data_IF_905917820291
#
_entry.id   IF_905917820291
#
_cell.length_a   1.000
_cell.length_b   1.000
_cell.length_c   1.000
_cell.angle_alpha   90.00
_cell.angle_beta   90.00
_cell.angle_gamma   90.00
#
_symmetry.space_group_name_H-M   'P 1'
#
loop_
_entity.id
_entity.type
_entity.pdbx_description
1 polymer ?
#
# COMPACT_ATOMS: atom_id res chain seq x y z
N UNK A 1 4.05 13.64 17.63
CA UNK A 1 3.68 12.20 16.63
C UNK A 1 4.33 11.43 16.92
N UNK A 2 4.21 9.53 16.96
CA UNK A 2 5.81 8.72 17.37
C UNK A 2 5.18 7.44 16.06
N UNK A 3 6.74 6.90 16.04
CA UNK A 3 6.80 6.28 15.27
C UNK A 3 5.88 4.69 14.84
N UNK A 4 4.68 4.63 15.33
CA UNK A 4 3.97 4.10 15.41
C UNK A 4 2.86 5.04 14.21
N UNK A 5 2.70 6.14 14.67
CA UNK A 5 2.09 7.25 13.97
C UNK A 5 2.43 7.08 12.07
N UNK A 6 3.57 6.98 11.83
CA UNK A 6 4.03 7.00 10.59
C UNK A 6 3.93 5.41 9.87
N UNK A 7 4.49 4.52 10.61
CA UNK A 7 3.78 2.78 10.15
C UNK A 7 2.57 2.74 10.01
N UNK A 8 1.51 3.70 10.57
CA UNK A 8 0.20 3.34 10.24
C UNK A 8 -0.44 3.95 8.97
N UNK A 9 0.38 5.29 8.69
CA UNK A 9 0.02 5.90 7.43
C UNK A 9 0.75 5.44 6.14
N UNK A 10 2.14 4.19 6.52
CA UNK A 10 2.68 3.88 5.59
C UNK A 10 1.30 2.43 5.71
N UNK A 11 1.64 2.09 6.14
CA UNK A 11 0.52 0.76 6.13
C UNK A 11 -1.13 1.05 5.05
N UNK A 12 -1.77 2.25 5.83
CA UNK A 12 -3.12 2.80 4.98
C UNK A 12 -2.50 2.71 3.48
N UNK A 13 -1.45 2.99 3.29
CA UNK A 13 -1.17 3.72 2.12
C UNK A 13 -0.39 2.83 1.39
N UNK A 14 0.13 1.50 1.72
CA UNK A 14 0.69 0.41 0.74
C UNK A 14 0.30 0.37 -0.47
N UNK A 15 -0.87 -0.17 -0.65
CA UNK A 15 -1.25 -0.52 -1.88
C UNK A 15 -1.40 0.17 -3.05
N UNK A 16 -1.27 1.63 -2.53
CA UNK A 16 -1.91 2.81 -3.72
C UNK A 16 -1.13 2.76 -5.15
N UNK A 17 -1.41 2.63 -6.00
CA UNK A 17 -0.73 2.60 -7.06
C UNK A 17 -0.37 4.31 -7.21
N UNK A 18 1.23 4.41 -7.99
CA UNK A 18 1.30 5.48 -7.93
C UNK A 18 2.21 5.79 -9.36
N UNK A 19 2.67 6.39 -10.08
CA UNK A 19 3.72 7.08 -10.71
C UNK A 19 4.91 7.78 -9.94
N UNK A 20 6.19 7.31 -9.84
CA UNK A 20 7.73 7.61 -9.62
C UNK A 20 7.37 9.00 -9.87
N UNK A 21 7.14 10.01 -8.77
CA UNK A 21 7.50 12.12 -9.27
C UNK A 21 9.25 12.19 -10.01
N UNK A 22 9.87 10.95 -9.62
CA UNK A 22 11.31 11.61 -10.59
C UNK A 22 11.35 10.50 -12.51
N UNK A 23 11.30 9.27 -11.94
CA UNK A 23 11.54 8.47 -13.31
C UNK A 23 10.05 8.01 -14.04
N UNK A 24 9.12 8.41 -13.22
CA UNK A 24 7.57 8.31 -13.85
C UNK A 24 7.31 6.67 -14.21
N UNK A 25 8.31 5.60 -13.55
CA UNK A 25 7.51 4.35 -13.36
C UNK A 25 5.90 4.05 -12.46
N UNK A 26 5.48 3.07 -12.82
CA UNK A 26 4.56 2.92 -12.24
C UNK A 26 4.65 2.21 -10.78
N UNK A 27 4.10 1.87 -10.20
CA UNK A 27 4.73 1.12 -8.57
C UNK A 27 2.97 1.42 -7.58
N UNK A 28 3.11 0.53 -6.59
CA UNK A 28 2.86 1.37 -5.01
C UNK A 28 3.41 1.41 -4.19
N UNK A 29 2.55 2.78 -3.39
CA UNK A 29 3.62 3.58 -2.25
C UNK A 29 4.52 2.56 -1.67
N UNK A 30 4.40 1.35 -1.09
CA UNK A 30 4.97 0.62 -0.59
C UNK A 30 6.39 -0.19 -1.19
N UNK A 31 6.16 0.06 -2.50
CA UNK A 31 7.40 -0.52 -3.30
C UNK A 31 8.18 0.53 -3.37
N UNK A 32 7.65 1.88 -3.89
CA UNK A 32 8.62 3.13 -3.99
C UNK A 32 9.43 3.19 -2.57
N UNK A 33 8.85 3.14 -1.32
CA UNK A 33 9.45 3.45 -0.25
C UNK A 33 10.16 2.54 0.56
N UNK A 34 9.96 0.99 0.23
CA UNK A 34 11.26 -0.13 0.65
C UNK A 34 12.35 -0.20 -0.42
N UNK A 35 12.28 0.11 -1.35
CA UNK A 35 12.94 -0.40 -2.86
C UNK A 35 13.67 0.70 -3.81
N UNK A 36 12.27 0.60 -4.23
CA UNK A 36 12.71 1.56 -5.65
C UNK A 36 13.61 3.18 -5.44
N UNK A 37 12.93 4.26 -4.32
CA UNK A 37 13.63 5.06 -3.91
C UNK A 37 15.12 4.81 -3.84
N UNK A 38 15.66 3.97 -2.75
CA UNK A 38 17.08 3.64 -2.31
C UNK A 38 17.53 3.64 -3.94
N UNK A 39 17.05 2.01 -4.48
CA UNK A 39 17.82 1.29 -6.05
C UNK A 39 17.95 2.40 -6.75
N UNK A 40 16.88 3.04 -7.04
CA UNK A 40 16.83 3.55 -8.50
C UNK A 40 17.24 5.52 -8.21
N UNK A 41 16.77 5.92 -7.23
CA UNK A 41 16.95 7.73 -7.17
C UNK A 41 18.32 7.73 -6.03
N UNK A 42 18.68 6.61 -5.16
CA UNK A 42 19.73 6.37 -4.41
C UNK A 42 19.04 7.46 -2.71
N UNK A 43 17.99 7.14 -2.57
CA UNK A 43 17.02 8.12 -1.65
C UNK A 43 16.76 6.62 -0.15
N UNK A 44 18.00 7.51 0.37
CA UNK A 44 18.27 6.04 1.53
C UNK A 44 17.00 6.66 3.14
N UNK A 45 15.75 6.05 2.74
CA UNK A 45 14.56 6.60 3.97
C UNK A 45 15.22 6.37 5.43
N UNK A 46 16.22 5.93 5.74
CA UNK A 46 17.12 6.00 7.10
C UNK A 46 17.69 7.45 7.49
N UNK A 47 17.86 8.12 5.98
CA UNK A 47 19.13 9.34 6.33
C UNK A 47 18.03 10.55 6.15
N UNK A 48 16.97 10.39 4.87
CA UNK A 48 16.50 11.40 4.54
C UNK A 48 15.04 11.15 4.23
N UNK A 49 14.11 12.30 3.85
CA UNK A 49 12.70 11.89 3.46
C UNK A 49 12.59 11.79 2.32
N UNK A 50 12.05 10.68 1.73
CA UNK A 50 11.88 10.15 0.19
C UNK A 50 10.93 10.92 -0.45
N UNK A 51 9.77 11.22 0.32
CA UNK A 51 8.68 11.76 0.12
C UNK A 51 8.64 13.33 -0.24
N UNK A 52 10.14 13.52 -0.12
CA UNK A 52 10.16 15.33 -0.30
C UNK A 52 11.50 15.13 -1.29
N UNK A 53 11.75 13.99 -1.83
CA UNK A 53 12.93 14.20 -2.78
C UNK A 53 14.19 13.60 -1.89
N UNK A 54 14.79 13.76 -0.68
CA UNK A 54 15.36 14.16 0.04
C UNK A 54 15.58 15.67 0.27
N UNK A 55 14.60 16.17 0.27
CA UNK A 55 14.80 18.00 0.34
C UNK A 55 15.16 18.26 1.76
N UNK A 56 14.53 16.85 2.66
CA UNK A 56 15.08 17.23 4.55
C UNK A 56 15.51 15.60 4.63
N UNK A 57 16.57 16.02 5.46
CA UNK A 57 17.66 14.63 5.66
C UNK A 57 17.62 15.05 7.47
N UNK A 58 18.22 13.88 8.09
CA UNK A 58 18.59 13.98 9.71
C UNK A 58 19.86 13.04 9.78
N UNK A 59 20.27 12.94 10.82
CA UNK A 59 21.64 12.21 11.59
C UNK A 59 20.81 11.27 11.53
N UNK A 60 21.97 9.76 11.69
CA UNK A 60 21.87 8.31 11.58
C UNK A 60 20.98 8.05 13.25
N UNK A 61 19.82 7.67 12.76
CA UNK A 61 18.89 7.05 14.42
C UNK A 61 17.99 8.09 14.47
N UNK A 62 17.83 9.28 13.65
CA UNK A 62 17.09 10.66 13.82
C UNK A 62 15.85 10.49 13.28
N UNK A 63 15.56 9.90 12.48
CA UNK A 63 14.31 9.81 11.50
C UNK A 63 13.13 9.50 12.38
N UNK A 64 13.21 8.82 13.78
CA UNK A 64 11.73 8.63 14.70
C UNK A 64 11.78 9.57 15.12
N UNK A 65 12.32 10.51 15.43
CA UNK A 65 11.92 11.62 16.18
C UNK A 65 10.76 12.38 15.80
N UNK A 66 10.18 12.86 16.98
CA UNK A 66 8.79 13.77 16.79
C UNK A 66 8.56 14.28 15.32
N UNK A 67 9.28 15.26 15.28
CA UNK A 67 9.59 16.82 14.12
C UNK A 67 9.27 15.72 12.70
N UNK A 68 10.42 14.75 12.86
CA UNK A 68 11.15 14.16 11.51
C UNK A 68 9.66 13.05 11.00
N UNK A 69 9.40 12.47 12.50
CA UNK A 69 7.91 11.87 11.74
C UNK A 69 7.08 12.60 11.09
N UNK A 70 6.77 13.66 12.13
CA UNK A 70 5.54 14.65 11.23
C UNK A 70 5.78 15.30 9.96
N UNK A 71 7.09 15.54 9.89
CA UNK A 71 7.22 15.79 8.64
C UNK A 71 7.19 14.66 7.61
N UNK A 72 7.51 13.17 7.60
CA UNK A 72 7.24 12.28 7.07
C UNK A 72 5.88 11.69 6.80
N UNK A 73 5.16 11.64 7.91
CA UNK A 73 3.71 12.05 7.88
C UNK A 73 2.97 12.94 6.42
N UNK A 74 3.61 14.03 6.85
CA UNK A 74 2.65 15.02 6.12
C UNK A 74 3.00 14.96 4.68
N UNK A 75 4.62 15.00 4.65
CA UNK A 75 5.37 14.43 3.22
C UNK A 75 4.09 13.52 2.12
N UNK A 76 4.30 11.96 2.82
CA UNK A 76 3.29 11.49 2.78
C UNK A 76 2.29 11.37 1.47
N UNK A 77 1.58 12.30 2.32
CA UNK A 77 0.11 12.28 2.54
C UNK A 77 -0.07 13.06 0.81
N UNK A 78 0.97 14.04 0.95
CA UNK A 78 0.85 14.75 -0.12
C UNK A 78 0.98 13.96 -1.01
N UNK A 79 2.29 12.99 -1.04
CA UNK A 79 2.97 12.70 -2.30
C UNK A 79 2.19 11.68 -2.70
N UNK A 80 1.00 11.01 -1.89
CA UNK A 80 0.13 10.40 -2.43
C UNK A 80 -1.12 10.84 -3.03
N UNK A 81 -1.58 12.06 -2.83
CA UNK A 81 -2.31 13.05 -3.79
C UNK A 81 -1.94 13.19 -5.21
N UNK A 82 -0.41 13.43 -4.78
CA UNK A 82 0.32 14.26 -6.43
C UNK A 82 0.45 13.07 -7.14
N UNK A 83 1.19 11.83 -6.56
CA UNK A 83 1.58 10.48 -7.17
C UNK A 83 1.06 9.65 -7.62
N UNK A 84 -0.61 9.51 -6.97
CA UNK A 84 -1.07 8.83 -7.52
C UNK A 84 -1.52 8.44 -8.83
N UNK A 85 -1.49 7.08 -9.23
CA UNK A 85 -2.27 6.84 -10.61
C UNK A 85 -3.67 6.49 -10.86
N UNK A 86 -4.14 7.25 -11.26
CA UNK A 86 -5.67 7.37 -11.64
C UNK A 86 -6.20 6.06 -12.90
N UNK A 87 -5.53 5.29 -13.40
CA UNK A 87 -5.17 4.32 -14.17
C UNK A 87 -6.12 3.26 -13.54
N UNK A 88 -7.30 2.80 -14.24
CA UNK A 88 -8.20 1.64 -13.09
C UNK A 88 -7.48 0.90 -13.42
N UNK A 89 -7.36 -0.23 -12.12
CA UNK A 89 -6.70 -1.44 -12.33
C UNK A 89 -7.63 -2.20 -12.51
N UNK A 90 -7.74 -3.26 -13.32
CA UNK A 90 -8.44 -4.61 -13.63
C UNK A 90 -8.64 -4.45 -11.77
N UNK A 91 -9.91 -4.82 -11.74
CA UNK A 91 -10.40 -5.57 -10.80
C UNK A 91 -9.95 -6.79 -10.47
N UNK A 92 -8.85 -7.34 -9.39
CA UNK A 92 -8.90 -8.66 -9.36
C UNK A 92 -9.91 -9.71 -9.04
N UNK A 93 -10.56 -9.91 -10.50
CA UNK A 93 -11.62 -11.25 -10.05
C UNK A 93 -10.87 -12.22 -9.32
N UNK A 94 -11.55 -12.42 -8.10
CA UNK A 94 -11.59 -13.05 -7.50
C UNK A 94 -13.17 -14.12 -7.82
N UNK A 95 -12.65 -15.04 -8.68
CA UNK A 95 -13.29 -16.22 -8.79
C UNK A 95 -14.13 -16.85 -7.56
N UNK A 96 -15.19 -16.10 -7.60
CA UNK A 96 -16.80 -16.87 -6.35
C UNK A 96 -16.77 -18.73 -6.86
N UNK A 97 -16.18 -19.25 -6.33
CA UNK A 97 -16.76 -21.12 -6.46
C UNK A 97 -17.87 -20.53 -5.58
N UNK A 98 -18.86 -20.90 -6.60
CA UNK A 98 -20.30 -20.93 -6.12
C UNK A 98 -20.37 -22.48 -5.93
N UNK A 99 -20.45 -23.48 -5.18
CA UNK A 99 -20.82 -25.01 -5.06
C UNK A 99 -22.36 -24.85 -4.76
N UNK A 100 -23.08 -24.42 -5.81
CA UNK A 100 -24.83 -25.03 -5.76
C UNK A 100 -24.87 -26.56 -5.43
N UNK A 101 -24.87 -26.85 -4.81
CA UNK A 101 -25.77 -28.58 -5.08
C UNK A 101 -26.95 -28.12 -3.97
N UNK A 102 -28.47 -28.67 -5.28
CA UNK A 102 -29.46 -28.19 -5.10
C UNK A 102 -30.33 -29.55 -3.96
N UNK A 103 -31.02 -29.08 -3.46
CA UNK A 103 -31.91 -30.22 -2.17
C UNK A 103 -33.16 -30.32 -3.37
N UNK A 104 -33.70 -30.96 -2.47
CA UNK A 104 -34.72 -32.13 -2.57
C UNK A 104 -35.64 -33.26 -3.16
N UNK A 105 -35.73 -34.35 -2.73
CA UNK A 105 -36.98 -34.70 -1.71
C UNK A 105 -37.58 -35.52 -3.38
N UNK A 106 -38.17 -36.60 -2.73
CA UNK A 106 -39.80 -37.29 -2.66
C UNK A 106 -39.85 -38.35 -1.92
N UNK A 107 -40.62 -38.35 -1.12
CA UNK A 107 -41.73 -39.38 -0.44
C UNK A 107 -41.96 -40.99 -0.71
N UNK A 108 -41.76 -41.98 -0.17
CA UNK A 108 -42.63 -42.87 0.24
C UNK A 108 -43.77 -43.52 -0.52
N UNK A 109 -43.86 -45.06 -0.71
CA UNK A 109 -44.66 -45.58 -0.66
C UNK A 109 -44.64 -47.28 -1.08
N UNK A 110 -45.53 -47.82 0.28
CA UNK A 110 -45.62 -49.34 0.67
C UNK A 110 -45.84 -50.24 -0.35
N UNK A 111 -45.52 -51.26 -0.24
CA UNK A 111 -46.10 -52.74 0.13
C UNK A 111 -45.32 -54.05 0.14
N UNK A 112 -46.09 -55.11 1.00
CA UNK A 112 -45.76 -56.21 1.39
C UNK A 112 -45.07 -57.44 0.71
N UNK A 113 -44.23 -58.27 1.71
CA UNK A 113 -44.33 -60.05 1.16
C UNK A 113 -43.67 -60.69 2.38
#
# INVERSE_FOLDING_TARGET
MSARTLYNHLKSSADIPIRCPICSERMTVNHFYQRHALENHRLQSRKQCVFCKGLKSWAHGEKNRPNNVKHVVECLKRFVIVARDESPGMEDETEEEEEEEEEEVTSAEVCEC
#
